data_IF_113599987493
#
_entry.id   IF_113599987493
#
_cell.length_a   1.000
_cell.length_b   1.000
_cell.length_c   1.000
_cell.angle_alpha   90.00
_cell.angle_beta   90.00
_cell.angle_gamma   90.00
#
_symmetry.space_group_name_H-M   'P 1'
#
loop_
_entity.id
_entity.type
_entity.pdbx_description
1 polymer ?
#
# COMPACT_ATOMS: atom_id res chain seq x y z
N UNK A 1 5.72 37.41 6.52
CA UNK A 1 4.92 36.49 5.66
C UNK A 1 5.10 35.22 6.10
N UNK A 2 4.94 34.14 6.91
CA UNK A 2 5.26 33.09 7.19
C UNK A 2 4.19 31.93 6.44
N UNK A 3 4.56 31.80 5.24
CA UNK A 3 4.40 30.62 4.46
C UNK A 3 3.72 29.51 5.36
N UNK A 4 2.17 29.52 5.85
CA UNK A 4 2.30 28.02 6.19
C UNK A 4 2.29 26.67 5.35
N UNK A 5 3.33 25.94 5.71
CA UNK A 5 3.38 25.02 5.08
C UNK A 5 1.93 24.25 5.45
N UNK A 6 1.50 23.93 4.10
CA UNK A 6 0.25 23.06 3.96
C UNK A 6 0.69 21.23 3.90
N UNK A 7 0.85 20.78 5.11
CA UNK A 7 1.24 19.83 4.91
C UNK A 7 -0.14 18.54 4.69
N UNK A 8 0.06 18.02 3.24
CA UNK A 8 -1.15 17.39 2.66
C UNK A 8 -1.81 16.23 3.10
N UNK A 9 -3.04 16.09 3.10
CA UNK A 9 -3.46 15.06 3.72
C UNK A 9 -2.82 13.72 3.61
N UNK A 10 -2.29 13.53 2.41
CA UNK A 10 -1.11 12.50 1.91
C UNK A 10 0.18 12.53 2.73
N UNK A 11 0.45 13.35 3.48
CA UNK A 11 1.76 13.23 3.68
C UNK A 11 1.41 12.59 5.19
N UNK A 12 0.29 12.86 5.64
CA UNK A 12 0.15 12.16 7.11
C UNK A 12 -0.74 11.18 7.26
N UNK A 13 -1.79 10.84 6.07
CA UNK A 13 -2.80 9.46 5.67
C UNK A 13 -1.83 8.58 4.96
N UNK A 14 -0.49 9.15 4.22
CA UNK A 14 0.33 7.93 3.70
C UNK A 14 0.68 6.72 4.45
N UNK A 15 1.51 7.10 5.10
CA UNK A 15 1.63 5.74 6.11
C UNK A 15 0.88 4.65 6.57
N UNK A 16 -0.14 5.31 6.91
CA UNK A 16 -1.41 4.94 7.73
C UNK A 16 -2.02 3.47 6.52
N UNK A 17 -2.47 4.64 5.46
CA UNK A 17 -2.66 3.62 3.94
C UNK A 17 -1.91 2.65 3.87
N UNK A 18 -1.07 2.64 3.76
CA UNK A 18 0.42 1.63 3.40
C UNK A 18 0.21 0.43 3.82
N UNK A 19 0.26 1.07 5.72
CA UNK A 19 -0.04 -0.46 6.89
C UNK A 19 -1.45 -0.87 6.23
N UNK A 20 -2.71 -0.33 6.00
CA UNK A 20 -4.06 -0.74 5.96
C UNK A 20 -3.93 -1.40 4.75
N UNK A 21 -3.26 -1.27 3.87
CA UNK A 21 -3.03 -2.31 2.41
C UNK A 21 -2.53 -3.41 2.92
N UNK A 22 -1.67 -3.32 3.58
CA UNK A 22 -0.47 -4.68 3.77
C UNK A 22 -1.64 -5.33 4.73
N UNK A 23 -1.85 -4.88 5.89
CA UNK A 23 -2.83 -5.20 6.43
C UNK A 23 -3.86 -6.21 5.77
N UNK A 24 -4.98 -5.58 5.17
CA UNK A 24 -6.28 -5.73 4.55
C UNK A 24 -5.16 -7.08 3.28
N UNK A 25 -4.33 -6.98 2.71
CA UNK A 25 -4.04 -8.16 2.47
C UNK A 25 -3.32 -9.19 2.88
N UNK A 26 -2.96 -9.21 3.82
CA UNK A 26 -2.60 -10.67 5.06
C UNK A 26 -3.83 -10.94 5.54
N UNK A 27 -4.45 -10.36 5.63
CA UNK A 27 -6.17 -10.88 6.40
C UNK A 27 -6.71 -11.63 5.24
N UNK A 28 -6.90 -11.15 3.71
CA UNK A 28 -7.28 -11.53 2.49
C UNK A 28 -6.52 -12.77 2.81
N UNK A 29 -5.23 -12.95 2.52
CA UNK A 29 -4.24 -14.23 2.24
C UNK A 29 -4.46 -15.07 3.24
N UNK A 30 -4.86 -15.01 4.52
CA UNK A 30 -4.79 -15.54 5.75
C UNK A 30 -6.89 -16.58 5.63
N UNK A 31 -7.63 -15.71 5.15
CA UNK A 31 -8.73 -16.36 4.94
C UNK A 31 -8.65 -17.57 3.76
N UNK A 32 -7.63 -17.03 2.81
CA UNK A 32 -7.91 -17.86 1.37
C UNK A 32 -6.74 -18.78 1.57
N UNK A 33 -6.28 -19.77 3.35
CA UNK A 33 -5.38 -20.44 3.29
C UNK A 33 -6.53 -21.49 2.75
N UNK A 34 -7.08 -22.00 1.92
CA UNK A 34 -7.45 -23.19 1.55
C UNK A 34 -7.46 -23.15 -0.06
N UNK A 35 -6.55 -22.07 -0.72
CA UNK A 35 -6.76 -22.07 -2.14
C UNK A 35 -5.16 -21.73 -2.30
N UNK A 36 -3.87 -22.25 -2.16
CA UNK A 36 -2.45 -21.74 -2.59
C UNK A 36 -2.01 -21.00 -3.36
N UNK A 37 -2.90 -21.75 -4.85
CA UNK A 37 -2.36 -20.85 -5.94
C UNK A 37 -3.06 -19.77 -6.36
N UNK A 38 -4.51 -19.36 -5.61
CA UNK A 38 -4.95 -18.20 -5.81
C UNK A 38 -4.04 -16.86 -4.86
N UNK A 39 -3.71 -17.61 -3.56
CA UNK A 39 -2.54 -16.66 -3.28
C UNK A 39 -1.00 -16.35 -3.68
N UNK A 40 -0.52 -17.20 -4.58
CA UNK A 40 0.49 -17.20 -5.47
C UNK A 40 -0.17 -16.19 -5.83
N UNK A 41 -1.15 -15.95 -7.20
CA UNK A 41 -1.61 -14.75 -8.15
C UNK A 41 -1.92 -13.75 -7.10
N UNK A 42 -2.56 -13.38 -5.94
CA UNK A 42 -2.51 -12.79 -5.25
C UNK A 42 -1.13 -11.64 -5.14
N UNK A 43 -0.28 -12.48 -4.57
CA UNK A 43 0.81 -12.23 -4.25
C UNK A 43 1.75 -11.34 -5.27
N UNK A 44 1.78 -12.19 -6.27
CA UNK A 44 2.33 -11.38 -7.60
C UNK A 44 2.00 -10.36 -8.25
N UNK A 45 0.61 -10.14 -8.12
CA UNK A 45 -0.38 -8.67 -8.21
C UNK A 45 0.23 -7.92 -6.97
N UNK A 46 0.43 -8.27 -6.11
CA UNK A 46 0.51 -7.45 -5.02
C UNK A 46 2.02 -6.66 -5.10
N UNK A 47 2.74 -7.72 -5.90
CA UNK A 47 4.13 -6.82 -5.82
C UNK A 47 3.83 -5.85 -7.10
N UNK A 48 3.27 -6.47 -7.96
CA UNK A 48 3.08 -4.89 -8.72
C UNK A 48 2.48 -3.34 -8.24
N UNK A 49 1.62 -3.85 -7.53
CA UNK A 49 0.63 -2.64 -6.57
C UNK A 49 1.50 -2.08 -5.84
N UNK A 50 2.61 -2.66 -5.51
CA UNK A 50 3.44 -2.00 -4.35
C UNK A 50 4.56 -1.64 -4.81
N UNK A 51 5.29 -1.78 -6.18
CA UNK A 51 6.18 -1.35 -6.99
C UNK A 51 5.59 0.28 -7.64
N UNK A 52 4.09 -0.15 -8.01
CA UNK A 52 3.32 1.41 -8.60
C UNK A 52 3.20 2.21 -7.86
N UNK A 53 2.67 1.73 -6.57
CA UNK A 53 2.77 2.91 -4.89
C UNK A 53 4.55 3.31 -4.99
N UNK A 54 5.21 2.28 -4.88
CA UNK A 54 6.66 2.80 -4.64
C UNK A 54 6.92 3.61 -5.55
N UNK A 55 7.02 3.77 -7.05
CA UNK A 55 7.43 4.24 -8.00
C UNK A 55 6.62 5.80 -7.39
N UNK A 56 5.17 5.85 -7.38
CA UNK A 56 4.84 7.01 -7.53
C UNK A 56 4.51 7.86 -5.94
N UNK A 57 5.34 7.26 -4.88
CA UNK A 57 5.72 7.75 -3.69
C UNK A 57 6.98 8.10 -4.01
N UNK A 58 8.11 7.53 -4.43
CA UNK A 58 9.54 7.78 -4.84
C UNK A 58 9.36 9.20 -5.64
N UNK A 59 8.61 9.26 -6.62
CA UNK A 59 8.23 11.02 -7.46
C UNK A 59 8.12 11.76 -7.00
N UNK A 60 7.11 11.64 -5.73
CA UNK A 60 6.74 12.64 -4.78
C UNK A 60 7.83 13.01 -3.52
N UNK A 61 8.87 12.74 -3.36
CA UNK A 61 10.24 13.04 -2.75
C UNK A 61 10.72 13.57 -3.62
#
# INVERSE_FOLDING_TARGET
MKSGHHLTLWQVFGAPALIAAFSLFGLIAALLGDGVWDLVGALTLGVSVIATAWALVARRR
#
